data_IF_252524381387
#
_entry.id   IF_252524381387
#
_cell.length_a   1.000
_cell.length_b   1.000
_cell.length_c   1.000
_cell.angle_alpha   90.00
_cell.angle_beta   90.00
_cell.angle_gamma   90.00
#
_symmetry.space_group_name_H-M   'P 1'
#
loop_
_entity.id
_entity.type
_entity.pdbx_description
1 polymer ?
#
# COMPACT_ATOMS: atom_id res chain seq x y z
N UNK A 1 -7.39 5.82 0.97
CA UNK A 1 -7.34 5.02 2.25
C UNK A 1 -8.11 4.04 2.84
N UNK A 2 -8.14 3.03 2.83
CA UNK A 2 -9.39 2.43 3.61
C UNK A 2 -9.80 2.84 4.56
N UNK A 3 -10.96 2.87 5.11
CA UNK A 3 -11.70 2.70 6.53
C UNK A 3 -11.58 0.79 6.99
N UNK A 4 -10.80 1.00 7.84
CA UNK A 4 -10.40 -0.24 8.41
C UNK A 4 -11.18 -0.57 9.57
N UNK A 5 -12.44 0.17 10.28
CA UNK A 5 -13.43 0.30 10.69
C UNK A 5 -14.68 -0.70 10.14
N UNK A 6 -14.87 0.21 9.06
CA UNK A 6 -16.12 -0.16 8.16
C UNK A 6 -15.74 -1.45 7.24
N UNK A 7 -14.44 -1.23 6.76
CA UNK A 7 -14.62 -2.09 5.33
C UNK A 7 -13.97 -3.34 5.98
N UNK A 8 -14.39 -4.63 4.74
CA UNK A 8 -14.01 -6.14 5.05
C UNK A 8 -12.64 -6.38 5.43
N UNK A 9 -12.43 -5.68 4.24
CA UNK A 9 -10.62 -5.94 4.78
C UNK A 9 -9.88 -5.08 5.75
N UNK A 10 -10.35 -4.38 6.20
CA UNK A 10 -10.01 -3.70 7.41
C UNK A 10 -9.62 -4.64 8.38
N UNK A 11 -10.19 -5.73 8.47
CA UNK A 11 -10.13 -6.90 9.97
C UNK A 11 -9.08 -7.73 9.55
N UNK A 12 -8.27 -7.43 8.26
CA UNK A 12 -7.12 -8.14 8.32
C UNK A 12 -6.27 -7.27 7.88
N UNK A 13 -4.92 -7.14 8.96
CA UNK A 13 -3.57 -6.40 8.78
C UNK A 13 -3.57 -6.31 7.52
N UNK A 14 -2.92 -7.82 6.81
CA UNK A 14 -2.53 -7.87 5.50
C UNK A 14 -2.98 -6.73 4.39
N UNK A 15 -4.60 -6.71 4.74
CA UNK A 15 -5.13 -5.80 3.77
C UNK A 15 -5.98 -4.56 4.55
N UNK A 16 -5.20 -4.24 5.58
CA UNK A 16 -6.03 -2.63 6.26
C UNK A 16 -5.37 -1.70 5.55
N UNK A 17 -5.47 -0.35 6.12
CA UNK A 17 -4.79 1.05 5.28
C UNK A 17 -3.79 0.66 5.48
N UNK A 18 -3.36 0.89 3.95
CA UNK A 18 -1.54 1.27 3.73
C UNK A 18 -0.70 -0.11 4.22
N UNK A 19 -1.49 -1.04 4.19
CA UNK A 19 -0.70 -1.96 3.95
C UNK A 19 0.26 -2.66 2.94
N UNK A 20 0.97 -3.00 1.96
CA UNK A 20 1.08 -3.26 0.63
C UNK A 20 0.24 -4.95 0.60
N UNK A 21 -0.91 -4.37 -0.21
CA UNK A 21 -2.06 -5.14 0.37
C UNK A 21 -1.83 -7.12 -0.18
N UNK A 22 -2.02 -7.60 0.83
CA UNK A 22 -2.01 -9.00 0.67
C UNK A 22 -0.49 -9.76 0.69
N UNK A 23 0.74 -8.66 1.23
CA UNK A 23 1.65 -9.08 1.25
C UNK A 23 2.57 -8.90 2.20
N UNK A 24 2.10 -7.59 2.68
CA UNK A 24 3.06 -7.21 3.99
C UNK A 24 2.11 -6.24 4.62
N UNK A 25 2.23 -6.71 6.25
CA UNK A 25 0.84 -5.62 7.20
C UNK A 25 2.28 -4.43 7.76
N UNK A 26 1.03 -3.40 7.98
CA UNK A 26 1.84 -2.30 8.03
C UNK A 26 2.21 -2.66 9.84
N UNK A 27 3.55 -1.83 10.47
CA UNK A 27 3.72 -2.33 11.84
C UNK A 27 2.84 -1.54 13.26
N UNK A 28 2.30 -0.75 12.60
CA UNK A 28 1.13 0.35 13.12
C UNK A 28 -0.03 0.34 12.51
N UNK A 29 -0.97 0.80 13.46
CA UNK A 29 -2.46 1.95 13.15
C UNK A 29 -1.89 2.85 12.99
N UNK A 30 -2.09 3.93 12.02
CA UNK A 30 -2.14 4.85 12.61
C UNK A 30 -3.21 5.86 11.64
N UNK A 31 -4.06 5.13 11.10
CA UNK A 31 -4.95 5.40 10.34
C UNK A 31 -6.36 6.85 10.91
N UNK A 32 -6.56 7.68 10.31
CA UNK A 32 -7.43 8.48 10.86
C UNK A 32 -8.86 7.97 10.27
N UNK A 33 -9.29 8.35 11.32
CA UNK A 33 -11.37 7.80 11.15
C UNK A 33 -11.87 8.29 10.03
N UNK A 34 -12.85 7.75 9.16
CA UNK A 34 -13.24 8.35 8.08
C UNK A 34 -14.10 9.44 8.49
N UNK A 35 -13.83 10.50 7.87
CA UNK A 35 -14.25 11.76 7.29
C UNK A 35 -13.10 12.77 7.80
N UNK A 36 -11.91 12.01 7.78
CA UNK A 36 -10.77 12.77 7.73
C UNK A 36 -9.84 12.59 6.72
N UNK A 37 -9.04 13.43 6.53
CA UNK A 37 -7.44 13.14 5.58
C UNK A 37 -6.59 12.43 6.41
N UNK A 38 -6.10 11.59 5.30
CA UNK A 38 -4.87 10.88 5.93
C UNK A 38 -3.90 11.33 5.07
N UNK A 39 -2.55 11.58 5.50
CA UNK A 39 -1.64 12.17 4.68
C UNK A 39 -1.06 10.54 4.52
N UNK A 40 -0.42 10.25 2.78
CA UNK A 40 0.22 9.19 2.57
C UNK A 40 1.29 9.65 1.68
N UNK A 41 2.10 9.21 1.83
CA UNK A 41 3.65 9.24 1.18
C UNK A 41 4.36 7.51 1.18
N UNK A 42 4.56 7.55 -0.14
CA UNK A 42 5.19 6.51 -0.76
C UNK A 42 6.74 7.33 -1.25
N UNK A 43 7.59 6.13 -1.04
CA UNK A 43 8.94 6.70 -1.43
C UNK A 43 9.51 5.55 -1.91
N UNK A 44 10.18 5.74 -3.31
CA UNK A 44 10.33 4.55 -3.78
C UNK A 44 11.93 5.27 -4.24
N UNK A 45 13.10 4.25 -3.38
CA UNK A 45 14.53 4.44 -4.31
C UNK A 45 15.22 3.33 -4.28
N UNK A 46 15.98 3.21 -5.41
CA UNK A 46 16.84 2.04 -6.18
C UNK A 46 15.92 0.54 -5.63
N UNK A 47 14.87 0.69 -6.02
CA UNK A 47 14.30 -0.76 -5.40
C UNK A 47 13.45 -0.79 -3.96
N UNK A 48 13.93 0.02 -3.10
CA UNK A 48 13.71 -0.05 -2.11
C UNK A 48 11.88 1.27 -1.75
N UNK A 49 11.19 0.32 -1.23
CA UNK A 49 9.94 1.19 -1.06
C UNK A 49 9.40 1.27 0.48
N UNK A 50 9.38 2.82 0.79
CA UNK A 50 8.69 2.75 1.96
C UNK A 50 7.23 3.44 1.71
N UNK A 51 6.27 2.55 3.04
CA UNK A 51 5.18 3.32 2.73
C UNK A 51 4.85 4.25 4.37
N UNK A 52 4.46 5.54 3.91
CA UNK A 52 4.62 6.44 5.09
C UNK A 52 2.97 6.72 5.66
N UNK A 53 2.39 6.47 6.70
CA UNK A 53 0.93 6.96 6.76
C UNK A 53 1.18 7.98 8.03
N UNK A 54 0.34 9.19 8.09
CA UNK A 54 0.15 10.39 8.91
C UNK A 54 1.99 10.85 9.79
N UNK A 55 2.61 10.83 8.80
CA UNK A 55 4.20 10.67 9.54
C UNK A 55 4.40 9.66 9.87
N UNK A 56 4.34 8.35 10.32
CA UNK A 56 4.44 7.30 10.51
C UNK A 56 5.22 6.74 8.93
N UNK A 57 5.99 5.78 9.63
CA UNK A 57 6.93 4.84 8.41
C UNK A 57 6.08 3.36 9.00
N UNK A 58 5.67 2.81 7.92
CA UNK A 58 4.47 1.81 8.42
C UNK A 58 4.56 0.33 7.68
N UNK A 59 5.21 0.60 6.99
CA UNK A 59 6.22 -0.82 6.37
C UNK A 59 7.16 0.06 5.47
N UNK A 60 7.94 -0.75 5.05
CA UNK A 60 9.44 -0.94 3.98
C UNK A 60 9.55 -2.64 3.68
N UNK A 61 10.22 -2.32 1.93
CA UNK A 61 10.35 -3.92 1.32
C UNK A 61 11.03 -3.26 0.15
N UNK A 62 11.68 -4.48 0.09
CA UNK A 62 12.67 -4.40 -1.82
C UNK A 62 11.64 -5.22 -2.60
N UNK A 63 11.56 -4.37 -3.46
CA UNK A 63 10.74 -4.40 -4.55
C UNK A 63 11.93 -5.75 -5.69
N UNK A 64 11.04 -6.68 -6.35
CA UNK A 64 11.53 -7.93 -6.77
C UNK A 64 12.62 -9.02 -6.54
N UNK A 65 13.14 -8.60 -4.45
CA UNK A 65 14.25 -9.50 -3.80
C UNK A 65 13.42 -10.47 -3.71
N UNK A 66 14.61 -11.66 -3.44
CA UNK A 66 14.23 -13.24 -3.14
C UNK A 66 12.99 -12.71 -2.15
N UNK A 67 13.07 -12.35 -0.80
CA UNK A 67 12.17 -12.33 0.48
C UNK A 67 11.07 -11.80 -0.76
N UNK A 68 10.79 -10.54 -1.53
CA UNK A 68 9.36 -10.14 -1.80
C UNK A 68 8.69 -11.30 -2.55
N UNK A 69 9.14 -11.74 -3.50
CA UNK A 69 9.09 -12.55 -4.77
C UNK A 69 8.43 -13.89 -3.58
N UNK A 70 9.23 -14.30 -2.81
CA UNK A 70 8.40 -15.48 -1.38
C UNK A 70 7.36 -14.93 -0.93
N UNK A 71 6.71 -13.88 -0.61
CA UNK A 71 5.83 -13.47 -0.38
C UNK A 71 4.49 -13.47 -1.43
N UNK A 72 5.28 -12.83 -2.49
CA UNK A 72 3.89 -12.98 -3.79
C UNK A 72 3.74 -14.64 -3.73
N UNK A 73 4.61 -15.57 -4.20
CA UNK A 73 4.56 -17.21 -3.86
C UNK A 73 3.34 -17.65 -3.20
N UNK A 74 3.21 -17.09 -1.70
CA UNK A 74 2.34 -17.46 -0.59
C UNK A 74 1.21 -16.40 -0.77
N UNK A 75 0.93 -15.34 -1.27
CA UNK A 75 0.13 -14.68 -1.35
C UNK A 75 -1.10 -15.55 -2.10
N UNK A 76 -2.58 -14.37 -3.11
CA UNK A 76 -3.55 -14.54 -3.64
C UNK A 76 -3.07 -14.57 -4.88
N UNK A 77 -1.85 -13.22 -5.08
CA UNK A 77 -1.28 -13.32 -6.51
C UNK A 77 -0.37 -13.96 -7.20
N UNK A 78 -0.16 -15.27 -6.57
CA UNK A 78 1.09 -16.68 -7.34
C UNK A 78 0.80 -16.62 -8.57
N UNK A 79 -0.87 -17.14 -8.99
CA UNK A 79 -0.86 -17.66 -10.03
C UNK A 79 -1.22 -16.32 -11.22
N UNK A 80 -0.51 -15.06 -10.44
CA UNK A 80 -0.92 -13.43 -11.97
C UNK A 80 0.54 -14.14 -12.46
N UNK A 81 0.59 -14.00 -13.59
CA UNK A 81 2.13 -13.94 -14.12
C UNK A 81 2.64 -12.71 -14.30
N UNK A 82 1.90 -11.79 -14.33
CA UNK A 82 2.68 -10.66 -14.65
C UNK A 82 2.36 -9.68 -13.43
N UNK A 83 2.22 -10.13 -12.44
CA UNK A 83 1.96 -9.23 -10.67
C UNK A 83 3.18 -9.19 -10.48
N UNK A 84 3.30 -8.24 -10.27
CA UNK A 84 4.74 -7.52 -9.68
C UNK A 84 6.28 -6.96 -10.39
N UNK A 85 6.15 -7.78 -12.40
CA UNK A 85 7.10 -8.15 -13.06
C UNK A 85 7.28 -6.60 -13.42
N UNK A 86 6.79 -5.74 -13.62
CA UNK A 86 6.87 -4.32 -14.75
C UNK A 86 7.81 -3.69 -13.69
N UNK A 87 8.70 -2.51 -14.08
CA UNK A 87 9.73 -1.78 -14.04
C UNK A 87 9.01 -0.52 -14.04
N UNK A 88 8.06 -0.78 -14.76
CA UNK A 88 7.58 0.70 -15.25
C UNK A 88 6.09 1.05 -15.21
N UNK A 89 5.48 2.14 -14.91
CA UNK A 89 3.94 1.41 -15.03
C UNK A 89 3.24 3.30 -14.91
N UNK A 90 2.37 3.39 -14.46
CA UNK A 90 1.04 4.34 -13.88
C UNK A 90 0.75 4.42 -12.51
N UNK A 91 0.44 5.66 -11.90
CA UNK A 91 0.23 5.29 -10.97
C UNK A 91 -1.08 5.75 -11.20
N UNK A 92 -1.94 4.86 -9.93
CA UNK A 92 -3.06 4.85 -10.28
C UNK A 92 -4.39 4.93 -9.05
N UNK A 93 -5.08 5.92 -8.86
CA UNK A 93 -5.96 6.42 -7.74
C UNK A 93 -6.92 5.63 -7.55
N UNK A 94 -7.67 4.80 -6.33
CA UNK A 94 -8.60 3.69 -6.53
C UNK A 94 -10.04 4.55 -5.93
N UNK A 95 -10.97 3.89 -6.29
CA UNK A 95 -12.15 5.14 -5.95
C UNK A 95 -13.16 4.05 -6.20
N UNK A 96 -13.16 2.62 -6.05
CA UNK A 96 -14.10 1.62 -6.72
C UNK A 96 -15.00 0.85 -5.70
N UNK A 97 -14.38 1.23 -4.30
CA UNK A 97 -15.41 0.97 -3.48
C UNK A 97 -16.35 1.58 -1.87
N UNK A 98 -16.41 2.67 -2.72
CA UNK A 98 -17.24 3.51 -2.21
C UNK A 98 -16.70 5.06 -2.10
N UNK A 99 -17.18 6.16 -1.79
CA UNK A 99 -16.67 7.30 -2.02
C UNK A 99 -15.43 7.76 -1.34
N UNK A 100 -14.20 8.12 -1.99
CA UNK A 100 -12.88 9.03 -1.60
C UNK A 100 -12.63 9.98 -2.26
N UNK A 101 -12.20 10.67 -1.51
CA UNK A 101 -11.98 11.88 -1.47
C UNK A 101 -9.99 12.11 -1.41
N UNK A 102 -9.66 13.06 -2.78
CA UNK A 102 -8.09 13.02 -2.73
C UNK A 102 -7.79 14.91 -2.70
N UNK A 103 -6.59 15.28 -1.97
CA UNK A 103 -6.67 16.01 -2.47
C UNK A 103 -5.00 16.14 -2.29
N UNK A 104 -4.41 17.66 -2.80
CA UNK A 104 -2.93 17.99 -2.55
C UNK A 104 -1.64 16.56 -3.45
N UNK A 105 -2.25 16.00 -4.57
CA UNK A 105 -1.49 15.01 -4.97
C UNK A 105 -0.19 15.56 -5.14
N UNK A 106 1.00 15.26 -4.81
CA UNK A 106 2.43 15.82 -5.34
C UNK A 106 3.10 14.04 -5.85
N UNK A 107 3.75 14.69 -6.73
CA UNK A 107 5.23 13.90 -6.97
C UNK A 107 6.64 14.26 -7.24
N UNK A 108 7.72 13.83 -6.90
CA UNK A 108 9.06 14.27 -7.11
C UNK A 108 9.71 13.36 -6.96
N UNK A 109 10.70 13.74 -8.03
CA UNK A 109 11.68 12.49 -8.28
C UNK A 109 13.19 12.75 -7.75
N UNK A 110 13.40 11.38 -6.99
CA UNK A 110 14.31 11.56 -6.04
C UNK A 110 15.95 11.50 -6.47
#
# INVERSE_FOLDING_TARGET
VLDNMVHVDGKKTSTSAGALYDLISPSTEVVNPAGEFNKVRIIVKDNHVEHWLNGTKILEYKYQSEAFKALVSQSKFRDMPFFAKANQGSIGLQGDHGEVWYKNIRIRKL
#
